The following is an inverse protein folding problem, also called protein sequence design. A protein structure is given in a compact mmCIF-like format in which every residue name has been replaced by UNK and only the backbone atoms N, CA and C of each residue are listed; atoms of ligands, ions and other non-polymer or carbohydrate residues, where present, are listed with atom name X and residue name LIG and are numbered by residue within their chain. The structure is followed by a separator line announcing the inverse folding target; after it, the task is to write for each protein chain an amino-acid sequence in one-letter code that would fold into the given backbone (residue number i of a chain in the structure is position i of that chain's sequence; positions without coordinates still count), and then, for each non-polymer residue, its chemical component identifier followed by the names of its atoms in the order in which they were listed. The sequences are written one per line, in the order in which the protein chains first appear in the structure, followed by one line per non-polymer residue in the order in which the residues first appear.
data_IF_796041685459
#
_entry.id   IF_796041685459
#
_cell.length_a   1.000
_cell.length_b   1.000
_cell.length_c   1.000
_cell.angle_alpha   90.00
_cell.angle_beta   90.00
_cell.angle_gamma   90.00
#
_symmetry.space_group_name_H-M   'P 1'
#
loop_
_entity.id
_entity.type
_entity.pdbx_description
1 polymer ?
#
# COMPACT_ATOMS: atom_id res chain seq x y z
N UNK A 1 -12.77 5.88 -10.84
CA UNK A 1 -12.18 6.75 -9.75
C UNK A 1 -11.11 7.93 -9.82
N UNK A 2 -11.37 8.94 -9.90
CA UNK A 2 -10.57 9.85 -10.66
C UNK A 2 -9.74 10.10 -9.22
N UNK A 3 -8.01 10.14 -9.55
CA UNK A 3 -7.49 10.54 -8.41
C UNK A 3 -6.75 11.87 -8.76
N UNK A 4 -6.59 12.77 -7.71
CA UNK A 4 -5.87 14.24 -8.05
C UNK A 4 -4.61 14.33 -8.05
N UNK A 5 -3.95 13.71 -9.42
CA UNK A 5 -2.32 13.74 -9.85
C UNK A 5 -1.89 15.09 -9.74
N UNK A 6 -2.35 15.89 -10.14
CA UNK A 6 -2.20 17.76 -10.17
C UNK A 6 -1.45 18.19 -8.82
N UNK A 7 -1.71 17.34 -7.54
CA UNK A 7 -0.67 17.55 -6.39
C UNK A 7 0.60 17.51 -6.71
N UNK A 8 0.94 16.44 -7.84
CA UNK A 8 2.80 15.93 -7.45
C UNK A 8 2.78 16.71 -8.83
N UNK A 9 2.33 17.67 -9.71
CA UNK A 9 2.54 18.30 -11.32
C UNK A 9 2.47 19.65 -9.87
N UNK A 10 2.08 20.28 -9.39
CA UNK A 10 2.37 21.12 -8.92
C UNK A 10 3.50 21.42 -7.91
N UNK A 11 3.96 20.35 -7.07
CA UNK A 11 4.86 20.30 -6.16
C UNK A 11 6.48 19.94 -6.71
N UNK A 12 6.28 19.35 -8.16
CA UNK A 12 7.35 19.47 -8.90
C UNK A 12 7.47 20.61 -9.97
N UNK A 13 7.15 22.00 -9.72
CA UNK A 13 6.95 22.78 -10.87
C UNK A 13 8.34 23.67 -10.41
N UNK A 14 8.63 23.98 -9.52
CA UNK A 14 9.85 24.64 -9.08
C UNK A 14 11.06 23.31 -8.66
N UNK A 15 10.69 22.22 -8.38
CA UNK A 15 11.32 21.21 -7.36
C UNK A 15 12.44 20.35 -8.30
N UNK A 16 11.89 19.87 -9.62
CA UNK A 16 11.86 19.10 -10.57
C UNK A 16 13.54 19.33 -11.10
N UNK A 17 13.77 20.01 -11.55
CA UNK A 17 15.11 20.48 -12.28
C UNK A 17 16.23 20.31 -11.24
N UNK A 18 16.21 20.95 -9.95
CA UNK A 18 16.91 21.04 -8.91
C UNK A 18 16.99 19.02 -8.19
N UNK A 19 16.02 18.73 -8.86
CA UNK A 19 16.26 17.05 -7.91
C UNK A 19 16.75 16.19 -9.11
N UNK A 20 16.39 16.65 -10.12
CA UNK A 20 17.20 15.92 -11.16
C UNK A 20 18.75 16.06 -11.18
N UNK A 21 19.01 17.45 -10.64
CA UNK A 21 20.61 17.74 -10.87
C UNK A 21 21.50 17.34 -9.58
N UNK A 22 20.72 16.98 -8.61
CA UNK A 22 21.24 16.26 -7.14
C UNK A 22 21.22 14.63 -7.57
N UNK A 23 20.37 14.27 -8.23
CA UNK A 23 20.62 13.03 -8.66
C UNK A 23 21.57 12.47 -9.60
N UNK A 24 21.61 13.16 -10.32
CA UNK A 24 23.04 12.99 -11.12
C UNK A 24 23.99 13.27 -10.66
N UNK A 25 24.24 14.18 -9.36
CA UNK A 25 25.20 14.66 -8.82
C UNK A 25 25.73 13.53 -7.45
N UNK A 26 24.92 12.45 -7.43
CA UNK A 26 24.47 11.56 -6.64
C UNK A 26 24.77 12.01 -5.52
N UNK A 27 24.06 12.95 -4.93
CA UNK A 27 24.24 13.50 -3.62
C UNK A 27 22.52 14.44 -3.59
N UNK A 28 21.64 13.91 -2.90
CA UNK A 28 20.35 14.70 -2.33
C UNK A 28 20.74 15.85 -1.38
N UNK A 29 20.11 16.93 -1.18
CA UNK A 29 20.29 17.87 -0.84
C UNK A 29 19.13 18.88 -0.36
N UNK A 30 18.31 18.78 -1.07
CA UNK A 30 16.79 19.50 -0.84
C UNK A 30 15.63 18.61 -0.81
N UNK A 31 14.53 19.04 -0.14
CA UNK A 31 13.59 18.15 0.47
C UNK A 31 12.52 18.25 -0.98
N UNK A 32 13.13 17.27 -1.51
CA UNK A 32 11.95 17.13 -2.81
C UNK A 32 11.18 15.23 -3.13
N UNK A 33 11.62 14.33 -1.93
CA UNK A 33 11.60 13.05 -1.91
C UNK A 33 10.02 12.47 -1.63
N UNK A 34 9.49 13.10 -1.05
CA UNK A 34 7.82 12.43 -0.93
C UNK A 34 7.14 12.89 -2.97
N UNK A 35 7.59 13.78 -3.29
CA UNK A 35 6.50 13.73 -4.46
C UNK A 35 7.79 14.12 -5.99
N UNK A 36 8.91 13.54 -5.70
CA UNK A 36 9.80 12.59 -7.17
C UNK A 36 9.56 11.43 -6.44
N UNK A 37 10.03 10.28 -5.61
CA UNK A 37 9.57 9.10 -5.12
C UNK A 37 8.24 8.67 -4.50
N UNK A 38 6.99 9.06 -4.70
CA UNK A 38 6.32 8.77 -3.68
C UNK A 38 6.16 7.41 -3.12
N UNK A 39 5.25 7.01 -2.01
CA UNK A 39 5.49 5.48 -1.59
C UNK A 39 4.20 5.41 -1.46
N UNK A 40 3.63 4.45 -0.94
CA UNK A 40 2.38 3.97 -0.64
C UNK A 40 1.93 4.61 0.71
N UNK A 41 0.86 4.73 0.83
CA UNK A 41 0.29 5.60 1.74
C UNK A 41 0.02 3.95 3.16
N UNK A 42 0.21 5.08 4.29
CA UNK A 42 0.02 4.27 5.75
C UNK A 42 2.00 3.76 6.57
N UNK A 43 2.95 4.39 5.29
CA UNK A 43 4.21 4.02 5.39
C UNK A 43 4.46 5.02 6.19
N UNK A 44 4.44 6.48 6.37
CA UNK A 44 4.52 7.70 6.19
C UNK A 44 3.66 8.32 7.62
N UNK A 45 4.29 9.25 8.98
CA UNK A 45 3.75 9.80 9.49
C UNK A 45 3.44 11.17 9.87
N UNK A 46 4.40 11.62 8.96
CA UNK A 46 4.16 13.31 8.20
C UNK A 46 3.13 13.88 7.60
N UNK A 47 2.45 14.53 7.90
CA UNK A 47 1.63 15.46 6.74
C UNK A 47 1.59 15.51 5.20
N UNK A 48 3.10 15.86 5.34
CA UNK A 48 3.54 15.92 4.04
C UNK A 48 3.85 14.59 3.12
N UNK A 49 4.30 13.47 3.79
CA UNK A 49 4.29 11.93 3.43
C UNK A 49 2.66 11.72 3.28
N UNK A 50 1.96 11.85 4.19
CA UNK A 50 -0.20 11.61 3.89
C UNK A 50 -0.17 12.07 2.66
N UNK A 51 0.53 13.46 2.15
CA UNK A 51 -0.54 14.15 1.28
C UNK A 51 -0.12 13.91 0.22
N UNK A 52 1.19 13.38 -0.06
CA UNK A 52 1.93 12.91 -1.54
C UNK A 52 2.02 11.44 -1.33
N UNK A 53 1.36 10.90 -0.40
CA UNK A 53 1.05 9.33 -0.57
C UNK A 53 0.31 8.97 -1.67
N UNK A 54 0.73 7.23 -2.18
CA UNK A 54 0.19 6.96 -3.47
C UNK A 54 -0.81 6.27 -2.48
N UNK A 55 -2.44 6.10 -2.78
CA UNK A 55 -3.30 5.53 -2.11
C UNK A 55 -3.72 3.92 -2.66
N UNK A 56 -3.00 3.65 -3.71
CA UNK A 56 -2.99 1.87 -3.45
C UNK A 56 -2.45 1.84 -5.25
N UNK A 57 -2.52 0.25 -5.64
CA UNK A 57 -1.91 0.14 -6.94
C UNK A 57 -2.60 0.90 -8.03
N UNK A 58 -3.69 1.26 -7.93
CA UNK A 58 -5.05 2.06 -9.04
C UNK A 58 -4.23 3.06 -9.64
N UNK A 59 -3.96 3.97 -8.39
CA UNK A 59 -2.85 5.24 -8.47
C UNK A 59 -1.76 5.46 -8.95
N UNK A 60 -1.26 4.23 -8.19
CA UNK A 60 0.10 3.72 -8.67
C UNK A 60 0.11 3.93 -10.45
N UNK A 61 -0.44 3.22 -11.00
CA UNK A 61 -1.30 2.56 -12.36
C UNK A 61 -1.54 4.31 -13.15
N UNK A 62 -2.57 4.95 -12.77
CA UNK A 62 -2.57 6.20 -13.26
C UNK A 62 -1.51 7.15 -13.25
N UNK A 63 -0.51 6.76 -11.89
CA UNK A 63 0.06 8.10 -12.37
C UNK A 63 1.56 7.60 -13.32
N UNK A 64 1.75 6.37 -13.25
CA UNK A 64 2.53 5.70 -14.33
C UNK A 64 1.88 5.87 -15.70
N UNK A 65 0.67 6.34 -16.17
CA UNK A 65 0.13 6.10 -17.46
C UNK A 65 -0.37 7.74 -17.71
N UNK A 66 -0.07 8.99 -16.32
CA UNK A 66 -0.14 10.38 -16.79
C UNK A 66 1.29 10.42 -17.73
N UNK A 67 0.84 11.24 -18.42
CA UNK A 67 2.61 11.55 -19.62
C UNK A 67 3.70 12.42 -19.30
N UNK A 68 3.25 13.00 -18.01
CA UNK A 68 4.56 14.02 -17.60
C UNK A 68 4.87 13.22 -16.19
N UNK A 69 4.22 12.58 -15.93
CA UNK A 69 4.56 12.09 -14.47
C UNK A 69 5.04 10.43 -14.03
N UNK A 70 4.89 9.65 -15.00
CA UNK A 70 5.75 8.69 -15.19
C UNK A 70 7.18 8.59 -15.70
N UNK A 71 6.76 9.98 -17.34
CA UNK A 71 8.14 10.09 -17.56
C UNK A 71 9.09 10.26 -16.91
N UNK A 72 8.65 11.64 -15.64
CA UNK A 72 9.99 11.99 -14.91
C UNK A 72 10.15 11.35 -14.01
N UNK A 73 9.06 10.48 -13.31
CA UNK A 73 9.67 9.37 -12.78
C UNK A 73 10.56 8.12 -13.34
N UNK A 74 10.66 7.60 -14.44
CA UNK A 74 12.07 6.72 -15.23
C UNK A 74 13.16 7.85 -14.88
N UNK A 75 12.62 8.84 -15.64
CA UNK A 75 14.33 9.90 -15.92
C UNK A 75 14.64 10.04 -14.27
N UNK A 76 13.71 10.21 -12.88
CA UNK A 76 14.72 10.32 -11.83
C UNK A 76 15.17 9.01 -11.54
N UNK A 77 14.86 7.95 -11.86
CA UNK A 77 14.63 6.58 -11.44
C UNK A 77 16.24 6.59 -12.36
N UNK A 78 16.52 6.51 -13.87
CA UNK A 78 17.57 6.60 -14.44
C UNK A 78 19.01 7.13 -14.26
N UNK A 79 18.31 7.86 -13.41
CA UNK A 79 19.58 9.21 -13.18
C UNK A 79 20.05 8.23 -11.38
N UNK A 80 19.43 7.45 -10.84
CA UNK A 80 20.34 7.08 -9.66
C UNK A 80 20.60 6.12 -10.14
N UNK A 81 20.15 5.12 -11.31
CA UNK A 81 21.08 4.39 -12.07
C UNK A 81 21.80 4.37 -12.91
N UNK A 82 22.00 5.51 -12.92
CA UNK A 82 23.67 6.35 -14.24
C UNK A 82 24.89 6.28 -13.14
N UNK A 83 24.49 6.68 -11.63
CA UNK A 83 25.76 6.94 -10.91
C UNK A 83 26.49 6.24 -10.17
N UNK A 84 27.45 6.15 -9.97
CA UNK A 84 28.48 4.45 -10.20
C UNK A 84 28.33 4.05 -8.31
N UNK A 85 27.21 4.77 -7.68
CA UNK A 85 27.79 4.68 -6.00
C UNK A 85 26.66 3.16 -5.86
N UNK A 86 27.75 2.69 -5.08
CA UNK A 86 27.31 1.33 -4.43
C UNK A 86 26.19 1.24 -3.85
N UNK A 87 25.00 2.17 -3.37
CA UNK A 87 24.04 2.24 -2.66
C UNK A 87 22.97 3.45 -2.63
N UNK A 88 22.17 3.67 -2.87
CA UNK A 88 20.60 4.50 -2.38
C UNK A 88 21.08 5.00 -1.51
N UNK A 89 21.24 4.43 -0.40
CA UNK A 89 21.78 5.20 1.25
C UNK A 89 23.36 6.37 0.63
N UNK A 90 24.40 6.32 -0.01
CA UNK A 90 24.78 7.58 0.07
C UNK A 90 24.55 8.59 -1.04
N UNK A 91 23.36 8.12 -1.76
CA UNK A 91 23.19 8.90 -3.34
C UNK A 91 21.85 10.03 -2.29
N UNK A 92 21.07 9.10 -1.64
CA UNK A 92 20.05 9.82 -0.67
C UNK A 92 19.73 10.32 0.79
N UNK A 93 21.10 9.51 1.24
CA UNK A 93 21.13 10.00 2.72
C UNK A 93 19.95 8.80 3.30
N UNK A 94 19.53 9.30 4.49
CA UNK A 94 18.74 7.84 5.27
C UNK A 94 17.82 8.94 5.89
N UNK A 95 16.44 9.29 5.94
CA UNK A 95 15.37 7.94 5.76
C UNK A 95 15.10 7.77 4.61
N UNK A 96 15.88 8.74 3.66
CA UNK A 96 15.24 8.67 1.70
C UNK A 96 15.72 7.49 0.97
N UNK A 97 16.59 6.85 1.58
CA UNK A 97 17.15 5.44 1.27
C UNK A 97 15.61 4.28 1.30
N UNK A 98 15.19 4.28 2.37
CA UNK A 98 13.99 3.64 2.85
C UNK A 98 12.92 3.79 1.64
N UNK A 99 12.57 4.99 1.60
CA UNK A 99 11.35 5.87 0.73
C UNK A 99 11.51 5.85 -0.48
N UNK A 100 12.22 5.56 -1.04
CA UNK A 100 13.03 5.39 -2.74
C UNK A 100 12.59 3.47 -3.01
N UNK A 101 13.22 2.58 -1.60
CA UNK A 101 13.13 1.25 -1.73
C UNK A 101 11.70 0.96 -1.52
N UNK A 102 10.60 1.86 -1.01
CA UNK A 102 9.08 1.59 -0.98
C UNK A 102 8.54 2.05 -2.57
N UNK A 103 9.13 2.97 -2.83
CA UNK A 103 8.53 3.49 -3.64
C UNK A 103 9.13 2.67 -5.00
N UNK A 104 10.08 2.32 -5.66
CA UNK A 104 10.29 1.12 -6.31
C UNK A 104 9.79 0.13 -6.21
N UNK A 105 9.66 -0.18 -5.19
CA UNK A 105 8.63 -1.62 -4.75
C UNK A 105 7.26 -1.05 -5.48
N UNK A 106 6.65 -0.24 -5.24
CA UNK A 106 5.22 0.31 -5.73
C UNK A 106 5.24 0.18 -6.76
N UNK A 107 6.17 0.82 -7.92
CA UNK A 107 6.29 1.09 -8.93
C UNK A 107 6.81 0.15 -10.07
N UNK A 108 7.37 -1.29 -9.47
CA UNK A 108 7.83 -1.98 -9.84
C UNK A 108 6.67 -2.93 -10.02
N UNK A 109 5.65 -2.81 -9.25
CA UNK A 109 4.34 -4.00 -9.29
C UNK A 109 3.65 -2.86 -10.42
N UNK A 110 3.68 -1.97 -10.36
CA UNK A 110 2.40 -1.47 -11.12
C UNK A 110 2.95 -0.96 -12.90
N UNK A 111 3.91 -1.02 -12.89
CA UNK A 111 4.95 -0.92 -14.32
C UNK A 111 4.61 -2.01 -14.68
N UNK A 112 5.02 -2.17 -15.93
CA UNK A 112 5.41 -3.31 -17.02
C UNK A 112 6.51 -3.98 -16.86
N UNK A 113 6.76 -5.27 -17.09
CA UNK A 113 7.96 -6.17 -17.30
C UNK A 113 9.32 -5.33 -18.22
N UNK A 114 10.27 -5.34 -17.05
CA UNK A 114 11.91 -4.29 -18.09
C UNK A 114 11.77 -2.88 -17.17
N UNK A 115 10.62 -2.01 -16.76
CA UNK A 115 10.66 -1.08 -16.15
C UNK A 115 12.07 -1.12 -15.27
N UNK A 116 12.56 0.29 -15.20
CA UNK A 116 14.03 0.76 -14.60
C UNK A 116 13.55 0.95 -13.23
N UNK A 117 12.16 0.75 -13.02
CA UNK A 117 11.83 0.74 -11.05
C UNK A 117 12.21 -0.75 -10.93
N UNK A 118 12.51 -1.68 -11.62
CA UNK A 118 12.46 -3.17 -11.32
C UNK A 118 13.96 -3.20 -10.92
N UNK A 119 14.84 -2.76 -11.95
CA UNK A 119 16.27 -2.60 -12.53
C UNK A 119 16.69 -1.92 -10.96
N UNK A 120 16.26 -1.23 -10.64
CA UNK A 120 16.53 -0.38 -9.53
C UNK A 120 16.22 -1.13 -8.11
N UNK A 121 15.47 -1.80 -8.49
CA UNK A 121 15.64 -2.58 -7.14
C UNK A 121 16.55 -3.49 -7.23
N UNK A 122 16.92 -4.37 -8.08
CA UNK A 122 17.82 -5.11 -8.06
C UNK A 122 19.63 -4.80 -8.26
N UNK A 123 19.91 -3.35 -8.34
CA UNK A 123 20.57 -2.77 -7.94
C UNK A 123 21.35 -2.11 -6.68
N UNK A 124 20.07 -1.77 -6.12
CA UNK A 124 20.03 -0.82 -5.35
C UNK A 124 19.66 -2.05 -4.23
N UNK A 125 18.70 -2.75 -3.63
CA UNK A 125 18.29 -4.00 -2.79
C UNK A 125 18.11 -4.95 -3.32
N UNK A 126 19.16 -5.52 -3.89
CA UNK A 126 19.20 -7.15 -4.32
C UNK A 126 18.02 -7.55 -5.02
N UNK A 127 17.09 -6.92 -5.30
CA UNK A 127 15.94 -7.32 -6.42
C UNK A 127 14.77 -7.45 -5.24
N UNK A 128 14.96 -7.77 -3.93
CA UNK A 128 14.28 -7.49 -2.19
C UNK A 128 13.42 -6.53 -2.62
N UNK A 129 12.07 -6.68 -2.28
CA UNK A 129 10.74 -5.49 -2.11
C UNK A 129 10.86 -4.73 -1.15
N UNK A 130 10.45 -3.68 -0.82
CA UNK A 130 10.15 -3.18 0.69
C UNK A 130 8.51 -3.98 1.40
N UNK A 131 8.99 -4.56 2.36
CA UNK A 131 8.14 -5.90 2.80
C UNK A 131 6.26 -5.12 3.58
N UNK A 132 6.96 -3.84 4.09
CA UNK A 132 5.89 -3.01 4.58
C UNK A 132 5.29 -2.65 3.54
N UNK A 133 5.60 -1.68 2.37
CA UNK A 133 4.84 -1.48 0.82
C UNK A 133 4.22 -3.24 0.47
N UNK A 134 4.68 -4.05 0.49
CA UNK A 134 3.73 -5.21 -0.09
C UNK A 134 2.93 -5.90 1.04
N UNK A 135 2.77 -5.27 2.17
CA UNK A 135 2.00 -5.95 3.30
C UNK A 135 0.86 -4.41 2.80
N UNK A 136 0.82 -3.67 2.94
CA UNK A 136 -0.34 -3.25 2.46
C UNK A 136 -0.83 -3.16 1.36
N UNK A 137 -0.14 -3.36 0.14
CA UNK A 137 -1.26 -3.80 -0.74
C UNK A 137 -1.74 -5.12 -0.66
N UNK A 138 -1.68 -6.02 0.31
CA UNK A 138 -2.28 -7.23 0.33
C UNK A 138 -3.55 -7.05 1.53
N UNK A 139 -3.29 -5.97 2.12
CA UNK A 139 -4.11 -5.64 2.73
C UNK A 139 -5.66 -5.13 2.74
N UNK A 140 -5.43 -4.87 1.29
CA UNK A 140 -6.95 -3.81 0.31
C UNK A 140 -7.46 -4.93 -0.52
N UNK A 141 -7.02 -6.29 -0.02
CA UNK A 141 -8.02 -7.24 -0.66
C UNK A 141 -9.29 -8.21 -0.01
N UNK A 142 -9.01 -7.63 1.56
CA UNK A 142 -10.21 -8.15 2.33
C UNK A 142 -10.95 -7.68 3.15
N UNK A 143 -11.39 -6.45 2.36
CA UNK A 143 -12.58 -5.45 3.16
C UNK A 143 -14.21 -5.76 1.97
N UNK A 144 -14.73 -6.83 1.56
CA UNK A 144 -15.57 -6.27 0.81
C UNK A 144 -16.49 -7.73 0.69
N UNK A 145 -16.35 -9.20 1.79
CA UNK A 145 -17.14 -10.23 1.71
C UNK A 145 -17.89 -10.64 3.09
N UNK A 146 -19.41 -9.67 2.68
CA UNK A 146 -20.48 -10.71 4.17
C UNK A 146 -20.76 -10.01 5.61
N UNK A 147 -21.08 -8.58 5.54
CA UNK A 147 -22.50 -8.73 6.08
C UNK A 147 -23.12 -7.90 5.12
N UNK A 148 -24.25 -8.98 4.54
CA UNK A 148 -25.75 -9.46 3.93
C UNK A 148 -25.81 -10.35 4.17
N UNK A 149 -26.93 -10.85 5.26
CA UNK A 149 -27.92 -11.93 5.07
C UNK A 149 -29.12 -10.96 6.32
N UNK A 150 -29.62 -10.70 6.16
CA UNK A 150 -30.80 -10.07 6.33
C UNK A 150 -31.68 -10.93 7.60
N UNK A 151 -31.81 -10.03 8.50
CA UNK A 151 -33.42 -10.63 8.81
C UNK A 151 -34.70 -10.31 8.64
N UNK A 152 -35.24 -11.36 8.40
CA UNK A 152 -36.87 -11.89 7.79
C UNK A 152 -37.29 -12.66 9.04
N UNK A 153 -38.04 -11.92 10.03
CA UNK A 153 -38.76 -12.25 11.23
C UNK A 153 -40.08 -12.61 10.62
N UNK A 154 -40.48 -13.87 10.46
CA UNK A 154 -41.93 -14.38 10.66
C UNK A 154 -42.39 -15.62 11.87
N UNK A 155 -42.77 -15.37 12.60
CA UNK A 155 -43.75 -15.91 13.60
C UNK A 155 -45.36 -16.83 12.64
N UNK A 156 -45.29 -18.28 13.50
CA UNK A 156 -46.91 -18.06 13.35
C UNK A 156 -46.94 -18.20 14.68
N UNK A 157 -47.84 -18.07 15.27
CA UNK A 157 -48.96 -18.68 16.77
C UNK A 157 -49.92 -19.63 16.28
N UNK A 158 -49.73 -20.85 16.85
CA UNK A 158 -50.61 -21.73 16.72
C UNK A 158 -51.03 -22.82 17.69
N UNK A 159 -51.69 -22.96 18.28
CA UNK A 159 -52.46 -23.71 19.53
C UNK A 159 -53.00 -24.92 19.09
N UNK A 160 -52.85 -26.18 19.89
CA UNK A 160 -53.84 -27.11 20.22
C UNK A 160 -53.50 -28.09 21.03
N UNK A 161 -54.18 -28.39 21.78
CA UNK A 161 -53.67 -29.27 22.94
C UNK A 161 -54.08 -31.07 22.74
N UNK A 162 -53.97 -32.51 23.86
CA UNK A 162 -54.04 -33.17 24.02
C UNK A 162 -53.22 -33.58 24.78
N UNK A 163 -53.51 -33.95 26.36
CA UNK A 163 -54.04 -35.08 27.05
C UNK A 163 -53.54 -36.10 26.49
N UNK A 164 -53.13 -37.03 27.46
CA UNK A 164 -53.56 -38.02 28.67
C UNK A 164 -52.29 -38.71 28.72
N UNK A 165 -52.32 -39.45 30.20
CA UNK A 165 -52.30 -40.10 31.07
C UNK A 165 -50.83 -41.42 30.66
N UNK A 166 -50.74 -41.62 32.70
CA UNK A 166 -50.25 -42.36 33.35
C UNK A 166 -48.99 -42.97 33.17
N UNK A 167 -48.00 -43.03 33.98
CA UNK A 167 -48.05 -43.71 35.31
C UNK A 167 -47.12 -44.65 36.09
N UNK A 168 -46.11 -44.75 36.68
CA UNK A 168 -45.23 -45.53 37.20
C UNK A 168 -43.89 -45.24 38.28
N UNK A 169 -44.79 -45.49 39.60
CA UNK A 169 -43.89 -44.79 40.38
C UNK A 169 -42.70 -45.74 41.41
N UNK A 170 -41.45 -45.38 41.01
CA UNK A 170 -40.68 -45.25 42.89
C UNK A 170 -39.29 -44.71 43.23
N UNK A 171 -39.09 -44.24 44.02
CA UNK A 171 -38.02 -43.44 44.84
C UNK A 171 -37.06 -44.65 45.82
N UNK A 172 -35.97 -43.85 46.70
CA UNK A 172 -34.99 -43.40 46.29
C UNK A 172 -33.71 -44.48 46.76
N UNK A 173 -32.58 -43.47 47.08
CA UNK A 173 -31.25 -44.17 48.24
C UNK A 173 -30.11 -44.68 47.54
N UNK A 174 -28.69 -44.19 47.89
CA UNK A 174 -28.28 -43.77 48.71
C UNK A 174 -26.63 -43.38 48.39
N UNK A 175 -25.81 -42.02 48.76
CA UNK A 175 -24.58 -41.48 48.51
C UNK A 175 -23.69 -41.97 49.20
N UNK A 176 -22.64 -42.31 48.67
CA UNK A 176 -21.38 -42.01 49.62
C UNK A 176 -20.49 -43.27 50.11
N UNK A 177 -18.58 -43.42 50.68
CA UNK A 177 -18.02 -42.14 50.28
C UNK A 177 -17.65 -41.43 49.31
#
# INVERSE_FOLDING_TARGET
MEFDLARFIKARQDNYAEALQELSDGQKRSHWMWFIFPQIHGLGRSETTRFYAISGHSEAEAYLKYPVLGARLEECTRSMLSHPSPTAREILGSPDDLKFHSSMTLFGIAAQSGSPFKTALHVFYGGEGDQATLAIRRSSTFANVATYRSSTRTRPRGRARAHSYSNGVAVPEPKFP
#
